data_IF_803288723477
#
_entry.id   IF_803288723477
#
_cell.length_a   1.000
_cell.length_b   1.000
_cell.length_c   1.000
_cell.angle_alpha   90.00
_cell.angle_beta   90.00
_cell.angle_gamma   90.00
#
_symmetry.space_group_name_H-M   'P 1'
#
loop_
_entity.id
_entity.type
_entity.pdbx_description
1 polymer ?
#
# COMPACT_ATOMS: atom_id res chain seq x y z
N UNK A 1 8.49 35.94 8.43
CA UNK A 1 9.41 34.68 8.64
C UNK A 1 8.83 33.80 7.89
N UNK A 2 9.94 32.92 7.03
CA UNK A 2 9.82 32.02 6.47
C UNK A 2 8.63 30.29 7.28
N UNK A 3 7.83 30.23 6.47
CA UNK A 3 6.94 29.23 7.72
C UNK A 3 7.44 28.14 7.00
N UNK A 4 8.13 27.81 6.39
CA UNK A 4 8.72 26.43 5.99
C UNK A 4 9.49 26.13 6.28
N UNK A 5 10.54 24.80 6.31
CA UNK A 5 11.43 24.39 6.13
C UNK A 5 11.90 23.48 4.54
N UNK A 6 12.87 23.96 4.21
CA UNK A 6 13.07 23.24 3.03
C UNK A 6 14.16 22.23 3.00
N UNK A 7 14.17 21.04 2.61
CA UNK A 7 15.26 19.85 2.11
C UNK A 7 15.58 19.77 0.75
N UNK A 8 16.68 20.21 0.33
CA UNK A 8 16.88 20.29 -1.32
C UNK A 8 17.67 19.17 -1.57
N UNK A 9 17.32 18.29 -2.58
CA UNK A 9 18.16 17.22 -3.51
C UNK A 9 19.62 17.34 -3.22
N UNK A 10 20.03 18.44 -3.29
CA UNK A 10 21.12 18.93 -2.84
C UNK A 10 21.92 18.07 -1.65
N UNK A 11 21.58 18.99 -0.92
CA UNK A 11 21.77 18.53 0.69
C UNK A 11 20.86 17.44 1.34
N UNK A 12 20.78 16.27 0.32
CA UNK A 12 20.94 15.10 0.24
C UNK A 12 21.71 14.11 0.04
N UNK A 13 22.84 15.04 -0.40
CA UNK A 13 24.48 14.47 -1.14
C UNK A 13 25.10 13.69 -0.22
N UNK A 14 25.20 14.20 0.66
CA UNK A 14 25.90 14.84 2.24
C UNK A 14 25.77 13.65 3.29
N UNK A 15 24.41 13.05 2.47
CA UNK A 15 23.55 11.99 3.95
C UNK A 15 24.49 10.15 3.33
N UNK A 16 25.02 10.24 1.97
CA UNK A 16 25.95 8.96 1.71
C UNK A 16 26.89 8.11 2.69
N UNK A 17 26.99 9.15 3.69
CA UNK A 17 27.95 8.42 5.20
C UNK A 17 27.52 8.06 5.92
N UNK A 18 26.04 7.67 6.27
CA UNK A 18 24.99 6.49 7.10
C UNK A 18 25.58 5.65 6.62
N UNK A 19 25.20 4.74 7.65
CA UNK A 19 25.67 3.07 7.88
C UNK A 19 24.81 2.04 6.53
N UNK A 20 25.29 1.33 6.20
CA UNK A 20 24.38 0.05 5.10
C UNK A 20 22.97 0.11 5.64
N UNK A 21 22.12 1.13 4.97
CA UNK A 21 21.16 1.30 5.07
C UNK A 21 20.10 0.05 4.04
N UNK A 22 19.68 -1.13 4.63
CA UNK A 22 19.41 -2.46 4.02
C UNK A 22 18.22 -2.28 5.13
N UNK A 23 17.02 -2.48 4.08
CA UNK A 23 15.87 -3.21 4.88
C UNK A 23 15.97 -4.62 5.77
N UNK A 24 15.73 -5.10 7.17
CA UNK A 24 16.22 -6.15 7.48
C UNK A 24 14.74 -6.18 8.54
N UNK A 25 14.65 -7.54 8.67
CA UNK A 25 13.51 -7.79 9.57
C UNK A 25 12.62 -7.66 8.80
N UNK A 26 12.18 -8.41 8.04
CA UNK A 26 10.74 -8.48 7.28
C UNK A 26 9.79 -9.30 8.09
N UNK A 27 9.09 -9.09 8.32
CA UNK A 27 7.89 -9.77 9.00
C UNK A 27 6.72 -9.05 8.79
N UNK A 28 5.82 -10.05 8.55
CA UNK A 28 4.13 -10.13 8.00
C UNK A 28 3.69 -9.93 9.32
N UNK A 29 2.94 -8.87 9.35
CA UNK A 29 1.65 -8.87 10.59
C UNK A 29 0.72 -9.39 10.46
N UNK A 30 0.15 -8.77 9.57
CA UNK A 30 -1.57 -8.95 9.26
C UNK A 30 -2.06 -8.61 7.94
N UNK A 31 -3.08 -9.02 7.22
CA UNK A 31 -3.92 -9.31 6.02
C UNK A 31 -5.24 -8.38 5.83
N UNK A 32 -5.89 -8.01 4.87
CA UNK A 32 -7.19 -7.46 5.02
C UNK A 32 -7.69 -8.19 3.37
N UNK A 33 -8.73 -8.26 3.03
CA UNK A 33 -9.43 -8.25 1.91
C UNK A 33 -10.50 -7.05 1.99
N UNK A 34 -11.23 -5.95 1.44
CA UNK A 34 -12.23 -5.55 1.17
C UNK A 34 -13.10 -6.18 0.51
N UNK A 35 -14.64 -6.28 1.50
CA UNK A 35 -15.47 -7.21 0.63
C UNK A 35 -16.43 -6.24 -0.01
N UNK A 36 -17.16 -6.87 -1.15
CA UNK A 36 -18.02 -5.93 -1.57
C UNK A 36 -19.31 -6.40 -0.45
N UNK A 37 -19.83 -4.94 0.05
CA UNK A 37 -21.13 -5.48 0.99
C UNK A 37 -22.28 -3.70 1.10
N UNK A 38 -22.50 -3.45 1.63
CA UNK A 38 -23.69 -2.05 1.58
C UNK A 38 -22.89 -1.38 2.08
N UNK A 39 -22.69 -0.12 1.14
CA UNK A 39 -21.99 1.16 1.84
C UNK A 39 -22.16 1.44 3.26
N UNK A 40 -22.92 1.00 3.99
CA UNK A 40 -23.72 1.25 5.59
C UNK A 40 -22.50 0.26 6.53
N UNK A 41 -22.48 -0.98 5.92
CA UNK A 41 -21.45 -2.12 6.73
C UNK A 41 -20.04 -2.00 5.50
N UNK A 42 -19.13 -1.21 6.04
CA UNK A 42 -17.77 -1.61 5.18
C UNK A 42 -17.52 -2.84 6.37
N UNK A 43 -17.47 -4.03 5.01
CA UNK A 43 -16.85 -5.20 5.07
C UNK A 43 -15.17 -5.58 5.41
N UNK A 44 -14.50 -6.46 6.11
CA UNK A 44 -13.70 -6.55 5.82
C UNK A 44 -12.83 -8.20 6.18
N UNK A 45 -12.46 -9.12 5.21
CA UNK A 45 -11.85 -10.19 5.50
C UNK A 45 -10.55 -10.40 6.37
N UNK A 46 -10.59 -11.03 7.55
CA UNK A 46 -9.24 -10.94 8.29
C UNK A 46 -8.85 -12.31 8.88
N UNK A 47 -7.74 -13.22 8.13
CA UNK A 47 -6.39 -12.71 7.33
C UNK A 47 -7.70 -12.68 5.86
N UNK A 48 -6.77 -11.71 5.31
CA UNK A 48 -6.86 -11.53 3.61
C UNK A 48 -5.85 -12.84 2.75
N UNK A 49 -6.39 -12.76 2.02
CA UNK A 49 -5.76 -13.70 0.71
C UNK A 49 -5.67 -12.65 -0.84
N UNK A 50 -4.50 -12.19 -1.03
CA UNK A 50 -4.35 -12.03 -2.36
C UNK A 50 -4.82 -12.79 -3.52
N UNK A 51 -4.87 -12.61 -4.78
CA UNK A 51 -5.55 -13.66 -5.58
C UNK A 51 -4.61 -14.23 -5.99
N UNK A 52 -4.63 -15.53 -6.79
CA UNK A 52 -3.70 -16.27 -7.53
C UNK A 52 -3.62 -16.16 -8.69
N UNK A 53 -2.50 -16.13 -9.46
CA UNK A 53 -1.87 -15.69 -10.12
C UNK A 53 -2.16 -16.89 -11.48
N UNK A 54 -3.06 -16.91 -12.54
CA UNK A 54 -3.08 -17.96 -13.03
C UNK A 54 -3.29 -16.76 -14.83
N UNK A 55 -2.01 -17.72 -15.35
CA UNK A 55 -1.61 -17.46 -16.83
C UNK A 55 -2.74 -17.98 -17.60
N UNK A 56 -3.09 -17.12 -18.51
CA UNK A 56 -3.64 -18.02 -20.22
C UNK A 56 -2.30 -18.38 -20.79
N UNK A 57 -3.07 -19.41 -21.35
CA UNK A 57 -2.43 -20.07 -22.63
C UNK A 57 -1.88 -19.91 -23.62
N UNK A 58 -1.25 -18.47 -23.68
CA UNK A 58 -1.28 -17.64 -24.79
C UNK A 58 -1.61 -16.35 -25.15
N UNK A 59 -1.46 -15.29 -26.26
CA UNK A 59 -1.50 -14.13 -26.12
C UNK A 59 -3.43 -13.86 -26.34
N UNK A 60 -3.35 -12.63 -25.73
CA UNK A 60 -5.20 -12.80 -25.24
C UNK A 60 -5.77 -11.52 -25.45
N UNK A 61 -6.98 -10.85 -25.81
CA UNK A 61 -7.31 -9.74 -25.83
C UNK A 61 -8.41 -9.64 -24.65
N UNK A 62 -8.12 -8.27 -24.88
CA UNK A 62 -8.99 -7.76 -23.79
C UNK A 62 -9.77 -6.29 -23.63
N UNK A 63 -11.10 -6.44 -23.77
CA UNK A 63 -11.91 -4.91 -23.20
C UNK A 63 -11.32 -4.40 -22.93
N UNK A 64 -11.84 -2.75 -22.62
CA UNK A 64 -10.88 -1.78 -22.08
C UNK A 64 -11.52 -1.93 -20.69
N UNK A 65 -11.34 -0.99 -19.87
CA UNK A 65 -12.01 -1.31 -18.39
C UNK A 65 -13.15 -0.04 -18.65
N UNK A 66 -14.32 -0.34 -17.96
CA UNK A 66 -15.22 0.23 -17.76
C UNK A 66 -16.08 0.02 -15.89
N UNK A 67 -16.98 0.61 -15.87
CA UNK A 67 -17.71 1.18 -14.49
C UNK A 67 -16.97 1.65 -13.52
N UNK A 68 -17.54 1.25 -12.29
CA UNK A 68 -16.79 1.95 -11.31
C UNK A 68 -15.61 1.62 -10.69
N UNK A 69 -14.63 1.90 -10.10
CA UNK A 69 -13.10 2.08 -9.82
C UNK A 69 -12.93 2.97 -8.62
N UNK A 70 -11.95 2.15 -7.69
CA UNK A 70 -11.42 2.71 -6.62
C UNK A 70 -9.92 3.38 -7.00
N UNK A 71 -9.73 4.14 -6.25
CA UNK A 71 -9.12 5.46 -6.69
C UNK A 71 -8.27 5.34 -5.43
N UNK A 72 -8.86 5.56 -3.97
CA UNK A 72 -8.25 5.48 -2.93
C UNK A 72 -9.24 4.75 -1.63
N UNK A 73 -9.54 3.13 -2.15
CA UNK A 73 -10.39 2.49 -1.69
C UNK A 73 -10.61 2.43 0.16
N UNK A 74 -9.99 2.72 0.75
CA UNK A 74 -9.79 2.68 2.02
C UNK A 74 -10.40 3.86 2.38
N UNK A 75 -10.40 5.14 1.85
CA UNK A 75 -10.85 5.96 1.99
C UNK A 75 -12.25 6.27 1.34
N UNK A 76 -12.70 5.47 -0.13
CA UNK A 76 -13.60 5.57 -0.34
C UNK A 76 -14.80 5.09 0.20
N UNK A 77 -14.37 3.64 1.01
CA UNK A 77 -15.49 2.94 2.09
C UNK A 77 -15.03 3.54 3.53
N UNK A 78 -14.13 4.45 4.05
CA UNK A 78 -14.28 4.30 5.35
C UNK A 78 -13.51 6.14 5.41
N UNK A 79 -14.34 7.27 4.59
CA UNK A 79 -13.72 8.46 4.53
C UNK A 79 -13.11 9.11 5.77
N UNK A 80 -13.68 9.17 6.74
CA UNK A 80 -13.37 9.51 8.26
C UNK A 80 -11.86 8.98 8.72
N UNK A 81 -11.71 7.73 8.53
CA UNK A 81 -10.70 7.02 8.92
C UNK A 81 -10.18 5.54 8.00
N UNK A 82 -9.23 6.57 6.92
CA UNK A 82 -8.87 5.46 6.24
C UNK A 82 -7.49 4.50 6.69
N UNK A 83 -7.53 4.57 7.48
CA UNK A 83 -6.31 3.96 8.52
C UNK A 83 -7.11 2.85 9.10
N UNK A 84 -8.62 2.86 10.02
CA UNK A 84 -9.09 1.55 10.74
C UNK A 84 -8.84 0.59 10.25
N UNK A 85 -8.93 0.07 8.90
CA UNK A 85 -8.71 -1.30 8.22
C UNK A 85 -7.32 -1.87 8.74
N UNK A 86 -6.02 -1.29 8.68
CA UNK A 86 -4.87 -1.28 9.05
C UNK A 86 -4.95 -1.78 10.28
N UNK A 87 -5.62 -0.87 11.16
CA UNK A 87 -5.49 -1.16 12.80
C UNK A 87 -6.33 -2.17 13.15
N UNK A 88 -7.81 -2.47 12.67
CA UNK A 88 -8.62 -3.37 12.75
C UNK A 88 -8.01 -4.74 12.57
N UNK A 89 -7.57 -5.23 11.68
CA UNK A 89 -6.55 -6.42 11.13
C UNK A 89 -5.50 -6.45 11.96
N UNK A 90 -4.50 -5.99 11.75
CA UNK A 90 -3.61 -5.85 13.17
C UNK A 90 -3.92 -6.29 14.40
N UNK A 91 -5.04 -6.00 15.27
CA UNK A 91 -5.13 -5.79 16.38
C UNK A 91 -5.83 -7.03 16.50
N UNK A 92 -6.58 -7.44 15.29
CA UNK A 92 -7.72 -9.27 15.19
C UNK A 92 -6.34 -10.39 15.00
N UNK A 93 -5.34 -9.88 14.68
CA UNK A 93 -4.12 -10.70 14.41
C UNK A 93 -3.14 -10.77 16.00
N UNK A 94 -2.84 -9.07 16.03
CA UNK A 94 -1.81 -9.69 17.26
C UNK A 94 -2.89 -8.29 18.38
N UNK A 95 -3.19 -8.99 19.40
CA UNK A 95 -4.50 -8.32 20.27
C UNK A 95 -3.74 -7.25 21.17
N UNK A 96 -2.49 -8.02 21.45
CA UNK A 96 -1.53 -7.32 22.26
C UNK A 96 -0.29 -6.53 21.55
N UNK A 97 -0.80 -5.92 20.64
CA UNK A 97 0.56 -5.65 19.78
C UNK A 97 0.59 -4.11 20.31
N UNK A 98 1.78 -3.63 20.55
CA UNK A 98 2.00 -2.29 20.92
C UNK A 98 2.48 -1.16 19.98
N UNK A 99 1.47 -0.50 19.41
CA UNK A 99 1.75 0.39 18.36
C UNK A 99 2.50 1.56 18.69
N UNK A 100 2.59 1.77 19.84
CA UNK A 100 3.24 3.25 20.23
C UNK A 100 5.37 2.83 20.18
N UNK A 101 5.40 1.38 19.57
CA UNK A 101 6.83 0.77 19.23
C UNK A 101 7.29 1.37 18.15
N UNK A 102 6.41 1.66 16.72
CA UNK A 102 6.53 2.24 15.64
C UNK A 102 7.02 3.31 15.51
N UNK A 103 7.61 3.85 14.12
CA UNK A 103 8.48 5.28 14.27
C UNK A 103 7.57 5.51 12.62
N UNK A 104 7.45 4.91 11.76
CA UNK A 104 6.73 5.19 10.23
C UNK A 104 5.87 4.62 10.11
N UNK A 105 4.88 5.01 9.43
CA UNK A 105 4.34 4.34 8.26
C UNK A 105 4.28 4.91 6.70
N UNK A 106 3.76 4.45 5.60
CA UNK A 106 4.03 4.62 4.15
C UNK A 106 3.63 5.53 3.23
N UNK A 107 4.39 5.60 1.71
CA UNK A 107 4.54 6.50 0.96
C UNK A 107 4.04 5.76 -0.68
N UNK A 108 3.71 6.83 -1.45
CA UNK A 108 3.97 6.57 -3.16
C UNK A 108 4.15 8.17 -3.49
N UNK A 109 4.30 8.04 -5.19
CA UNK A 109 5.11 9.63 -5.72
C UNK A 109 3.97 9.99 -6.32
N UNK A 110 3.52 10.91 -6.71
CA UNK A 110 2.88 12.05 -7.89
C UNK A 110 2.31 13.35 -6.72
N UNK A 111 2.13 14.37 -7.27
CA UNK A 111 1.33 15.71 -6.39
C UNK A 111 0.65 15.45 -5.80
N UNK A 112 0.70 15.02 -4.29
CA UNK A 112 -0.27 14.48 -3.65
C UNK A 112 0.10 15.54 -2.22
N UNK A 113 -1.02 15.06 -1.27
CA UNK A 113 -0.82 15.54 0.39
C UNK A 113 -0.83 14.45 1.10
N UNK A 114 0.21 14.48 1.64
CA UNK A 114 0.64 13.33 2.81
C UNK A 114 0.11 13.76 4.04
N UNK A 115 -0.94 13.55 4.55
CA UNK A 115 -0.78 13.87 6.39
C UNK A 115 -0.19 13.13 7.28
N UNK A 116 0.74 14.26 8.33
CA UNK A 116 1.74 13.03 8.85
C UNK A 116 1.45 13.42 10.61
N UNK A 117 0.78 12.57 11.33
CA UNK A 117 0.28 12.88 12.70
C UNK A 117 1.53 11.96 13.57
N UNK A 118 2.09 12.71 14.40
CA UNK A 118 3.29 11.90 15.28
C UNK A 118 2.41 11.83 17.06
N UNK A 119 2.45 10.58 17.35
CA UNK A 119 1.97 10.37 18.50
C UNK A 119 2.42 9.63 19.26
N UNK A 120 3.56 9.99 20.46
CA UNK A 120 4.31 9.93 21.52
C UNK A 120 6.00 9.64 20.24
N UNK A 121 5.85 8.62 19.75
CA UNK A 121 7.51 8.00 19.31
C UNK A 121 7.24 7.42 17.71
N UNK A 122 5.79 7.50 17.84
CA UNK A 122 5.29 7.30 16.21
C UNK A 122 4.73 7.96 15.27
N UNK A 123 5.35 8.03 13.90
CA UNK A 123 4.67 8.70 13.11
C UNK A 123 3.88 8.19 11.69
N UNK A 124 2.71 8.73 11.68
CA UNK A 124 1.79 7.98 10.97
C UNK A 124 1.71 8.56 9.77
N UNK A 125 1.80 8.16 8.67
CA UNK A 125 1.86 9.21 7.19
C UNK A 125 0.14 8.45 6.76
N UNK A 126 -0.18 9.60 6.10
CA UNK A 126 -1.84 9.31 5.10
C UNK A 126 -2.05 10.45 4.27
N UNK A 127 -2.14 9.41 2.91
CA UNK A 127 -1.91 9.79 1.58
C UNK A 127 -3.56 10.21 1.79
N UNK A 128 -3.82 11.51 1.16
CA UNK A 128 -5.04 12.41 0.94
C UNK A 128 -5.08 11.96 -0.85
N UNK A 129 -5.97 11.56 -1.40
CA UNK A 129 -6.17 11.73 -2.85
C UNK A 129 -7.44 12.78 -3.03
N UNK A 130 -7.01 13.22 -3.80
CA UNK A 130 -8.45 14.51 -4.41
C UNK A 130 -9.58 14.24 -5.07
N UNK A 131 -9.73 12.50 -5.83
CA UNK A 131 -10.89 11.37 -5.52
C UNK A 131 -10.63 10.16 -5.10
N UNK A 132 -11.47 10.06 -4.48
CA UNK A 132 -11.45 8.16 -3.72
C UNK A 132 -11.88 7.10 -4.75
N UNK A 133 -12.32 7.62 -5.61
CA UNK A 133 -13.55 6.84 -6.65
C UNK A 133 -13.43 7.44 -8.25
N UNK A 134 -13.45 6.64 -9.38
CA UNK A 134 -13.98 6.86 -10.14
C UNK A 134 -14.80 6.16 -10.97
N UNK A 135 -15.92 6.64 -11.74
CA UNK A 135 -16.58 5.95 -13.31
C UNK A 135 -15.71 5.99 -14.60
N UNK A 136 -15.58 4.76 -15.17
CA UNK A 136 -15.28 4.82 -16.80
C UNK A 136 -16.16 4.59 -17.41
N UNK A 137 -16.82 5.35 -18.08
CA UNK A 137 -17.89 5.56 -19.38
C UNK A 137 -17.50 4.70 -20.08
N UNK A 138 -18.31 4.26 -20.99
CA UNK A 138 -18.28 3.10 -22.19
C UNK A 138 -17.73 3.65 -23.36
N UNK A 139 -17.57 5.07 -23.21
CA UNK A 139 -16.35 6.00 -24.84
C UNK A 139 -15.40 6.68 -24.07
N UNK A 140 -15.13 6.15 -23.00
CA UNK A 140 -13.97 6.77 -21.87
C UNK A 140 -12.64 5.67 -21.93
N UNK A 141 -11.66 6.22 -22.19
CA UNK A 141 -10.41 5.13 -22.29
C UNK A 141 -9.11 5.35 -21.16
N UNK A 142 -9.63 4.91 -19.92
CA UNK A 142 -8.49 4.99 -18.56
C UNK A 142 -7.54 3.51 -18.68
N UNK A 143 -7.43 2.30 -19.16
CA UNK A 143 -6.05 1.36 -19.77
C UNK A 143 -7.01 0.19 -20.29
N UNK A 144 -6.60 -1.01 -19.29
CA UNK A 144 -6.79 -2.23 -19.49
C UNK A 144 -6.34 -3.31 -18.22
N UNK A 145 -5.81 -2.22 -17.01
CA UNK A 145 -5.32 -2.88 -16.57
C UNK A 145 -6.50 -3.96 -15.14
N UNK A 146 -7.52 -3.07 -14.56
CA UNK A 146 -8.53 -3.93 -13.91
C UNK A 146 -8.94 -5.16 -14.97
N UNK A 147 -9.31 -5.40 -15.86
CA UNK A 147 -9.86 -6.22 -17.46
C UNK A 147 -8.58 -7.10 -16.80
N UNK A 148 -7.13 -6.69 -16.88
CA UNK A 148 -5.90 -7.71 -16.91
C UNK A 148 -5.83 -8.60 -16.01
N UNK A 149 -6.17 -7.77 -14.86
CA UNK A 149 -6.12 -8.52 -13.60
C UNK A 149 -7.07 -9.54 -13.28
N UNK A 150 -8.36 -9.20 -13.09
CA UNK A 150 -9.30 -10.17 -13.90
C UNK A 150 -9.59 -11.51 -14.73
N UNK A 151 -8.27 -11.02 -15.55
CA UNK A 151 -8.55 -12.23 -16.19
C UNK A 151 -7.26 -13.55 -16.31
N UNK A 152 -5.88 -12.88 -15.69
CA UNK A 152 -4.85 -13.33 -15.10
C UNK A 152 -4.84 -13.86 -13.90
N UNK A 153 -5.77 -13.52 -12.79
CA UNK A 153 -5.96 -13.69 -11.26
C UNK A 153 -6.89 -14.73 -11.26
N UNK A 154 -7.15 -15.28 -10.19
CA UNK A 154 -7.87 -16.29 -9.37
C UNK A 154 -8.29 -15.67 -8.06
N UNK A 155 -9.51 -15.51 -8.04
CA UNK A 155 -9.91 -14.62 -6.50
C UNK A 155 -9.99 -16.05 -5.98
N UNK A 156 -9.61 -15.76 -4.51
CA UNK A 156 -9.57 -16.67 -3.53
C UNK A 156 -9.96 -16.34 -1.87
N UNK A 157 -10.15 -14.85 -1.48
CA UNK A 157 -11.88 -14.61 -0.85
C UNK A 157 -13.19 -14.11 -1.36
N UNK A 158 -14.53 -14.41 -1.48
CA UNK A 158 -15.71 -14.28 -1.64
C UNK A 158 -15.67 -12.87 -1.55
N UNK A 159 -16.20 -12.53 -2.76
CA UNK A 159 -16.57 -10.75 -3.41
C UNK A 159 -15.39 -9.61 -3.06
N UNK A 160 -14.22 -10.41 -2.90
CA UNK A 160 -12.88 -9.59 -2.46
C UNK A 160 -13.23 -8.51 -3.73
N UNK A 161 -12.73 -7.12 -3.51
CA UNK A 161 -12.06 -6.34 -4.88
C UNK A 161 -11.02 -5.94 -4.19
N UNK A 162 -10.60 -5.52 -3.43
CA UNK A 162 -8.81 -5.84 -2.99
C UNK A 162 -8.20 -6.21 -1.71
N UNK A 163 -7.05 -6.59 -2.13
CA UNK A 163 -6.07 -7.59 -1.17
C UNK A 163 -4.95 -6.51 -0.64
N UNK A 164 -4.96 -6.29 0.92
CA UNK A 164 -4.05 -5.28 1.60
C UNK A 164 -2.93 -6.45 2.46
N UNK A 165 -1.88 -6.03 2.55
CA UNK A 165 -0.96 -7.04 3.71
C UNK A 165 -0.41 -5.44 4.62
N UNK A 166 -0.26 -5.99 5.28
CA UNK A 166 0.73 -5.05 6.78
C UNK A 166 1.75 -5.66 6.96
N UNK A 167 3.22 -5.72 7.06
CA UNK A 167 4.04 -5.92 7.00
C UNK A 167 4.99 -4.77 8.07
N UNK A 168 5.85 -5.34 8.73
CA UNK A 168 6.90 -4.72 9.71
C UNK A 168 8.34 -4.70 9.77
N UNK A 169 9.07 -3.85 9.21
CA UNK A 169 10.70 -4.00 9.18
C UNK A 169 11.54 -2.90 9.83
N UNK A 170 12.94 -3.34 9.91
CA UNK A 170 14.01 -2.43 10.29
C UNK A 170 14.56 -1.53 8.89
N UNK A 171 14.74 -0.64 9.16
CA UNK A 171 15.04 0.48 8.29
C UNK A 171 15.93 2.04 8.61
N UNK A 172 17.11 2.09 8.81
CA UNK A 172 17.99 3.33 8.97
C UNK A 172 17.56 3.16 10.68
N UNK A 173 17.80 2.34 11.56
CA UNK A 173 17.50 2.23 12.50
C UNK A 173 16.53 3.04 13.32
N UNK A 174 14.98 2.38 12.36
CA UNK A 174 14.09 3.23 12.77
C UNK A 174 12.89 1.86 12.45
N UNK A 175 11.99 1.34 13.10
CA UNK A 175 10.87 0.33 13.17
C UNK A 175 9.38 0.93 11.84
N UNK A 176 9.61 0.17 10.99
CA UNK A 176 8.27 0.62 9.65
C UNK A 176 7.28 -0.63 10.23
N UNK A 177 5.66 0.09 9.85
CA UNK A 177 4.60 -0.28 9.74
C UNK A 177 4.26 0.03 8.01
N UNK A 178 4.19 -0.90 7.15
CA UNK A 178 3.18 -0.82 5.81
C UNK A 178 2.39 -1.59 5.55
N UNK A 179 1.46 -0.36 5.24
CA UNK A 179 -0.09 -1.38 4.78
C UNK A 179 0.50 -0.82 3.07
N UNK A 180 0.04 -2.09 2.17
CA UNK A 180 0.27 -1.84 0.75
C UNK A 180 -0.97 -2.62 0.13
N UNK A 181 -1.29 -2.27 -0.98
CA UNK A 181 -2.27 -3.56 -1.95
C UNK A 181 -1.41 -4.51 -2.49
N UNK A 182 -1.93 -5.46 -2.54
CA UNK A 182 -1.14 -6.45 -2.99
C UNK A 182 -1.84 -7.54 -4.80
N UNK A 183 -1.60 -7.25 -5.28
CA UNK A 183 -2.61 -7.90 -6.59
C UNK A 183 -2.59 -9.18 -6.79
N UNK A 184 -1.28 -10.01 -6.46
CA UNK A 184 -1.77 -11.60 -6.50
C UNK A 184 -0.30 -12.34 -5.62
N UNK A 185 -0.66 -13.99 -5.89
CA UNK A 185 0.50 -14.50 -5.30
C UNK A 185 0.80 -15.67 -6.65
N UNK A 186 2.15 -15.96 -6.75
CA UNK A 186 2.57 -17.49 -7.75
C UNK A 186 2.08 -18.30 -6.64
N UNK A 187 1.35 -19.67 -6.57
CA UNK A 187 1.35 -20.83 -6.21
C UNK A 187 2.26 -21.56 -6.46
N UNK A 188 3.00 -22.13 -5.49
CA UNK A 188 3.51 -23.43 -5.56
C UNK A 188 3.13 -24.77 -5.84
N UNK A 189 3.56 -25.29 -7.09
CA UNK A 189 3.22 -26.86 -7.87
C UNK A 189 3.24 -27.28 -6.48
N UNK A 190 1.85 -28.13 -6.38
CA UNK A 190 2.39 -29.31 -5.33
C UNK A 190 0.85 -28.47 -3.97
N UNK A 191 1.25 -27.18 -4.30
CA UNK A 191 0.75 -26.81 -2.69
C UNK A 191 -0.91 -26.75 -2.82
N UNK A 192 -1.96 -27.45 -2.83
CA UNK A 192 -3.31 -26.92 -2.58
C UNK A 192 -2.46 -26.56 -0.89
N UNK A 193 -2.28 -25.42 -0.63
CA UNK A 193 -2.98 -24.72 0.68
C UNK A 193 -3.83 -24.76 1.13
N UNK A 194 -4.19 -26.13 2.56
CA UNK A 194 -5.40 -26.75 2.71
C UNK A 194 -6.21 -25.29 3.64
N UNK A 195 -7.57 -25.09 2.98
CA UNK A 195 -7.63 -24.27 3.85
C UNK A 195 -8.26 -24.80 5.20
N UNK A 196 -7.40 -24.38 6.27
CA UNK A 196 -7.24 -25.10 8.06
C UNK A 196 -8.24 -24.20 8.51
N UNK A 197 -9.45 -25.15 8.40
CA UNK A 197 -10.75 -24.74 9.66
C UNK A 197 -9.63 -23.41 10.27
N UNK A 198 -9.78 -22.59 10.68
CA UNK A 198 -9.31 -21.57 11.44
C UNK A 198 -10.21 -22.35 13.21
N UNK A 199 -9.28 -22.72 13.76
CA UNK A 199 -10.33 -23.46 15.34
C UNK A 199 -11.57 -21.80 15.33
N UNK A 200 -12.51 -22.47 15.74
CA UNK A 200 -13.98 -21.76 16.05
C UNK A 200 -13.29 -20.72 17.45
N UNK A 201 -12.98 -19.91 17.00
CA UNK A 201 -13.95 -18.56 18.05
C UNK A 201 -14.03 -17.42 16.53
N UNK A 202 -15.44 -17.44 15.91
CA UNK A 202 -16.06 -16.64 14.84
C UNK A 202 -16.20 -15.46 16.04
N UNK A 203 -15.27 -14.24 16.27
CA UNK A 203 -15.90 -12.95 16.88
C UNK A 203 -16.94 -12.67 15.83
N UNK A 204 -17.99 -13.22 15.53
CA UNK A 204 -18.99 -12.41 14.49
C UNK A 204 -19.68 -11.26 15.49
N UNK A 205 -18.54 -10.05 14.43
CA UNK A 205 -18.50 -9.07 14.49
C UNK A 205 -19.18 -8.90 13.30
N UNK A 206 -20.56 -7.94 13.10
CA UNK A 206 -20.92 -7.69 11.49
C UNK A 206 -20.28 -7.32 10.31
N UNK A 207 -19.08 -6.66 10.47
CA UNK A 207 -18.20 -6.29 9.59
C UNK A 207 -17.03 -7.01 9.09
N UNK A 208 -16.50 -8.67 10.09
CA UNK A 208 -15.25 -9.03 9.58
C UNK A 208 -15.43 -10.59 9.14
N UNK A 209 -15.01 -10.90 8.45
CA UNK A 209 -15.26 -12.06 7.56
C UNK A 209 -13.65 -13.26 7.70
N UNK A 210 -13.67 -14.32 8.02
CA UNK A 210 -12.53 -15.54 7.92
C UNK A 210 -12.57 -16.21 6.84
N UNK A 211 -12.46 -15.41 6.05
CA UNK A 211 -12.40 -16.68 4.79
C UNK A 211 -10.97 -16.60 3.69
N UNK A 212 -10.21 -15.97 4.32
CA UNK A 212 -8.61 -15.87 3.67
C UNK A 212 -7.77 -16.75 4.38
N UNK A 213 -6.27 -16.31 3.39
CA UNK A 213 -5.52 -17.18 4.14
C UNK A 213 -4.28 -16.53 3.77
N UNK A 214 -2.77 -16.34 5.11
CA UNK A 214 -1.59 -15.88 4.78
C UNK A 214 -0.98 -16.46 3.61
N UNK A 215 -0.78 -15.62 2.55
CA UNK A 215 0.56 -16.03 1.87
C UNK A 215 1.57 -15.69 2.25
N UNK A 216 2.87 -16.76 1.81
CA UNK A 216 4.12 -16.55 2.06
C UNK A 216 4.78 -14.86 1.54
N UNK A 217 5.20 -14.28 1.66
CA UNK A 217 5.92 -12.89 1.31
C UNK A 217 6.85 -13.10 -0.16
N UNK A 218 7.76 -13.94 -0.11
CA UNK A 218 8.39 -15.30 -1.48
C UNK A 218 7.14 -14.69 -2.66
N UNK A 219 6.38 -15.43 -2.53
CA UNK A 219 5.13 -15.70 -3.63
C UNK A 219 4.34 -14.58 -4.03
N UNK A 220 4.45 -13.44 -3.50
CA UNK A 220 3.48 -12.39 -3.61
C UNK A 220 3.87 -11.44 -5.28
N UNK A 221 3.14 -11.04 -5.67
CA UNK A 221 3.41 -9.97 -6.83
C UNK A 221 2.61 -8.77 -6.99
N UNK A 222 3.21 -8.16 -7.79
CA UNK A 222 3.11 -6.41 -8.39
C UNK A 222 2.53 -6.61 -9.88
N UNK A 223 1.41 -6.18 -10.13
CA UNK A 223 1.24 -6.01 -11.54
C UNK A 223 1.02 -5.27 -12.45
N UNK A 224 1.59 -4.74 -13.92
CA UNK A 224 1.59 -3.16 -13.97
C UNK A 224 1.03 -3.86 -15.34
N UNK A 225 0.30 -3.23 -16.02
CA UNK A 225 -0.14 -3.15 -17.79
C UNK A 225 0.91 -1.98 -18.24
N UNK A 226 1.05 -1.90 -20.07
CA UNK A 226 1.56 -0.45 -20.43
C UNK A 226 1.18 -1.40 -21.81
N UNK A 227 1.56 0.34 -22.79
CA UNK A 227 1.17 -0.27 -23.72
C UNK A 227 2.52 -0.43 -24.47
N UNK A 228 2.70 -1.21 -25.52
CA UNK A 228 4.00 -1.98 -26.18
C UNK A 228 5.07 -1.15 -26.14
N UNK A 229 4.69 0.15 -26.85
CA UNK A 229 5.30 1.14 -27.29
C UNK A 229 6.32 2.00 -26.45
N UNK A 230 5.77 2.01 -25.26
CA UNK A 230 6.21 3.03 -24.29
C UNK A 230 6.60 2.25 -23.37
N UNK A 231 7.24 1.12 -22.66
CA UNK A 231 7.51 -0.05 -22.01
C UNK A 231 7.99 0.99 -20.70
N UNK A 232 7.87 0.26 -19.39
CA UNK A 232 8.03 0.53 -18.22
C UNK A 232 9.52 0.33 -17.88
N UNK A 233 10.22 1.40 -17.18
CA UNK A 233 11.27 1.68 -16.99
C UNK A 233 11.35 1.17 -15.19
N UNK A 234 12.08 0.17 -14.72
CA UNK A 234 12.21 -0.56 -13.88
C UNK A 234 12.12 0.77 -12.21
N UNK A 235 12.80 1.77 -13.23
CA UNK A 235 12.74 2.69 -12.04
C UNK A 235 11.54 3.52 -11.29
N UNK A 236 10.54 3.08 -12.17
CA UNK A 236 9.18 4.09 -12.31
C UNK A 236 8.33 3.14 -11.06
N UNK A 237 8.89 1.69 -10.80
CA UNK A 237 8.20 0.88 -9.93
C UNK A 237 8.87 0.45 -8.48
N UNK A 238 10.39 0.82 -8.78
CA UNK A 238 10.90 0.04 -7.55
C UNK A 238 10.93 0.48 -6.05
N UNK A 239 10.10 1.86 -6.10
CA UNK A 239 10.35 2.41 -5.00
C UNK A 239 9.14 1.54 -4.25
N UNK A 240 7.92 1.15 -5.04
CA UNK A 240 6.57 0.75 -4.84
C UNK A 240 7.24 -0.89 -4.11
N UNK A 241 8.09 -1.42 -5.33
CA UNK A 241 8.13 -2.94 -5.10
C UNK A 241 8.94 -2.93 -3.53
N UNK A 242 9.87 -1.90 -3.37
CA UNK A 242 11.12 -1.68 -1.97
C UNK A 242 10.38 -1.09 -1.37
N UNK A 243 9.60 -0.73 -0.83
CA UNK A 243 9.19 -0.37 0.05
C UNK A 243 7.63 -1.40 0.49
N UNK A 244 6.91 -2.20 -0.31
CA UNK A 244 6.17 -3.37 -0.22
C UNK A 244 6.84 -4.54 0.24
N UNK A 245 7.97 -4.50 -0.21
CA UNK A 245 9.07 -5.88 0.11
C UNK A 245 8.22 -7.20 -1.20
N UNK A 246 7.72 -6.27 -2.12
CA UNK A 246 6.96 -7.29 -2.68
C UNK A 246 8.23 -7.97 -4.11
N UNK A 247 8.46 -9.34 -3.83
CA UNK A 247 9.07 -10.05 -4.43
C UNK A 247 9.39 -10.19 -6.39
N UNK A 248 8.24 -9.87 -6.65
CA UNK A 248 7.78 -10.41 -7.74
C UNK A 248 7.29 -9.71 -8.58
N UNK A 249 7.34 -9.36 -9.67
CA UNK A 249 6.72 -8.02 -10.50
C UNK A 249 6.56 -8.71 -11.68
N UNK A 250 5.21 -8.41 -12.17
CA UNK A 250 4.27 -8.39 -13.63
C UNK A 250 4.86 -7.45 -14.67
N UNK A 251 5.19 -7.29 -15.60
CA UNK A 251 5.20 -6.34 -16.66
C UNK A 251 4.65 -7.04 -17.84
N UNK A 252 2.88 -6.59 -17.73
CA UNK A 252 2.11 -6.40 -18.79
C UNK A 252 2.25 -5.70 -20.11
N UNK A 253 2.59 -5.94 -21.27
CA UNK A 253 2.87 -5.08 -22.36
C UNK A 253 1.25 -5.37 -23.60
N UNK A 254 0.87 -4.70 -23.88
CA UNK A 254 -0.38 -4.81 -25.17
C UNK A 254 -0.14 -3.40 -26.34
N UNK A 255 -1.12 -4.07 -27.06
CA UNK A 255 -0.86 -3.31 -28.53
C UNK A 255 -2.78 -3.46 -28.67
N UNK A 256 -3.54 -1.92 -28.59
CA UNK A 256 -4.68 -2.08 -28.70
C UNK A 256 -5.95 -3.17 -28.05
N UNK A 257 -5.15 -3.39 -26.84
CA UNK A 257 -6.13 -4.48 -26.31
C UNK A 257 -5.35 -6.12 -25.83
N UNK A 258 -4.25 -6.24 -27.14
CA UNK A 258 -3.91 -7.19 -27.60
C UNK A 258 -2.63 -7.32 -26.48
N UNK A 259 -2.73 -8.74 -25.34
CA UNK A 259 -1.54 -8.95 -24.28
C UNK A 259 -0.50 -9.78 -25.16
N UNK A 260 0.48 -9.87 -25.14
CA UNK A 260 1.60 -10.81 -24.77
C UNK A 260 1.70 -11.58 -24.17
N UNK A 261 1.67 -13.06 -23.52
CA UNK A 261 2.10 -13.57 -22.49
C UNK A 261 3.24 -13.04 -21.41
N UNK A 262 2.64 -12.30 -20.45
CA UNK A 262 3.88 -11.93 -19.40
C UNK A 262 4.61 -12.94 -18.72
N UNK A 263 6.03 -12.43 -18.25
CA UNK A 263 6.69 -12.63 -17.31
C UNK A 263 6.36 -12.73 -15.87
N UNK A 264 6.63 -13.44 -15.25
CA UNK A 264 7.21 -13.31 -13.88
C UNK A 264 8.49 -12.87 -13.54
N UNK A 265 8.92 -11.84 -12.69
CA UNK A 265 9.80 -11.61 -12.55
C UNK A 265 10.48 -11.06 -11.33
N UNK A 266 11.38 -11.90 -11.14
CA UNK A 266 12.22 -11.68 -9.33
C UNK A 266 12.61 -10.82 -9.36
N UNK A 267 12.60 -10.19 -8.41
CA UNK A 267 12.80 -8.75 -7.74
C UNK A 267 13.63 -8.26 -6.79
N UNK A 268 15.29 -8.25 -5.72
CA UNK A 268 15.27 -8.02 -4.84
C UNK A 268 17.07 -7.24 -4.92
N UNK A 269 16.60 -6.05 -5.15
CA UNK A 269 17.56 -4.90 -5.57
C UNK A 269 17.20 -3.76 -3.97
N UNK A 270 18.08 -2.85 -3.59
CA UNK A 270 18.16 -2.52 -2.11
C UNK A 270 18.27 -0.66 -3.05
N UNK A 271 17.19 0.36 -2.30
CA UNK A 271 17.34 1.35 -2.76
C UNK A 271 18.00 2.07 -1.66
N UNK A 272 19.51 1.98 -1.48
CA UNK A 272 20.10 3.03 -0.63
C UNK A 272 20.21 4.25 -0.62
N UNK A 273 19.27 4.86 -1.36
CA UNK A 273 19.02 6.23 -0.97
C UNK A 273 17.83 6.98 -0.41
N UNK A 274 17.07 6.28 0.15
CA UNK A 274 15.36 6.28 0.57
C UNK A 274 15.52 6.59 2.61
N UNK A 275 16.70 6.19 2.64
CA UNK A 275 16.74 5.28 3.97
C UNK A 275 17.58 6.89 4.35
N UNK A 276 18.39 8.08 4.01
CA UNK A 276 18.77 9.37 4.57
C UNK A 276 17.44 10.44 4.32
N UNK A 277 16.95 9.81 3.34
CA UNK A 277 15.62 11.06 3.36
C UNK A 277 14.42 10.67 4.65
N UNK A 278 14.10 9.41 4.65
CA UNK A 278 13.38 9.88 5.98
C UNK A 278 13.67 9.50 7.31
N UNK A 279 15.37 9.70 7.78
CA UNK A 279 15.50 10.02 8.94
C UNK A 279 15.31 11.68 9.03
N UNK A 280 15.67 11.84 7.36
CA UNK A 280 15.71 13.71 7.59
C UNK A 280 14.40 14.16 7.75
N UNK A 281 13.24 13.48 7.41
CA UNK A 281 11.70 13.99 7.57
C UNK A 281 11.84 13.93 9.05
N UNK A 282 11.65 12.59 9.71
CA UNK A 282 11.40 12.04 11.02
C UNK A 282 11.98 13.15 11.47
N UNK A 283 13.15 13.65 12.04
CA UNK A 283 13.82 14.68 12.79
C UNK A 283 13.30 16.32 12.32
N UNK A 284 12.87 16.93 11.21
CA UNK A 284 12.53 17.93 10.99
C UNK A 284 10.88 18.03 11.68
N UNK A 285 10.51 16.79 11.02
CA UNK A 285 8.95 16.78 11.89
C UNK A 285 8.70 17.20 12.89
N UNK A 286 9.64 16.24 13.82
CA UNK A 286 9.83 16.41 15.39
C UNK A 286 10.48 17.70 16.22
N UNK A 287 11.42 18.35 15.45
CA UNK A 287 11.64 19.80 15.51
C UNK A 287 10.41 20.82 15.59
N UNK A 288 9.90 20.36 14.46
CA UNK A 288 8.46 21.22 14.18
C UNK A 288 7.49 20.97 14.67
N UNK A 289 7.42 20.56 16.12
CA UNK A 289 6.13 20.31 17.48
C UNK A 289 5.16 19.20 17.10
N UNK A 290 5.80 18.13 16.28
CA UNK A 290 5.18 16.97 16.19
C UNK A 290 4.21 16.79 14.71
N UNK A 291 3.67 17.58 13.98
CA UNK A 291 2.55 17.84 12.61
C UNK A 291 2.90 18.78 11.59
N UNK A 292 3.44 18.47 10.72
CA UNK A 292 3.67 18.71 9.77
C UNK A 292 3.42 18.64 7.97
N UNK A 293 2.90 19.04 7.36
CA UNK A 293 2.32 18.62 5.66
C UNK A 293 3.75 18.81 4.95
N UNK A 294 4.26 17.40 4.28
CA UNK A 294 5.10 17.85 3.23
C UNK A 294 4.77 17.31 2.10
N UNK A 295 5.19 18.57 1.29
CA UNK A 295 4.79 18.64 -0.34
C UNK A 295 6.47 18.36 -0.95
N UNK A 296 5.83 17.97 -2.50
CA UNK A 296 7.10 17.65 -2.94
C UNK A 296 6.53 19.21 -4.03
N UNK A 297 7.95 20.05 -3.99
CA UNK A 297 7.78 20.65 -4.98
C UNK A 297 8.56 20.45 -6.41
N UNK A 298 7.83 20.12 -7.50
CA UNK A 298 8.67 19.47 -8.90
C UNK A 298 9.32 20.53 -9.46
N UNK A 299 8.97 22.01 -9.41
CA UNK A 299 9.66 22.58 -10.13
C UNK A 299 11.19 23.16 -9.35
N UNK A 300 10.86 22.78 -8.03
CA UNK A 300 12.28 23.07 -7.03
C UNK A 300 13.09 21.77 -6.63
N UNK A 301 12.63 21.09 -7.36
CA UNK A 301 13.24 19.51 -6.57
C UNK A 301 13.34 19.32 -5.26
N UNK A 302 12.43 19.83 -4.73
CA UNK A 302 12.60 19.95 -3.12
C UNK A 302 11.31 19.47 -2.43
N UNK A 303 11.11 18.89 -1.21
CA UNK A 303 10.82 18.80 -0.25
C UNK A 303 10.46 19.74 0.97
N UNK A 304 8.99 20.25 0.67
CA UNK A 304 8.71 21.83 1.33
C UNK A 304 8.12 21.16 2.77
N UNK A 305 8.42 21.52 3.75
CA UNK A 305 7.83 20.97 5.25
C UNK A 305 6.68 22.25 5.64
N UNK A 306 5.22 22.17 5.39
CA UNK A 306 4.50 23.72 6.31
C UNK A 306 4.34 22.79 7.45
N UNK A 307 4.28 23.85 8.52
CA UNK A 307 3.89 23.55 10.31
C UNK A 307 2.86 23.65 10.09
N UNK A 308 1.77 22.91 10.87
CA UNK A 308 0.24 22.79 11.29
C UNK A 308 0.51 23.19 12.32
N UNK A 309 0.00 24.24 12.98
CA UNK A 309 -0.14 25.26 14.04
C UNK A 309 -1.90 24.20 14.87
N UNK A 310 -1.99 24.23 15.85
CA UNK A 310 -2.68 23.33 16.86
C UNK A 310 -4.07 23.88 16.69
N UNK A 311 -4.69 24.40 15.59
CA UNK A 311 -5.66 25.02 15.57
C UNK A 311 -6.57 24.53 14.20
N UNK A 312 -6.33 23.26 13.69
CA UNK A 312 -7.73 22.84 12.41
C UNK A 312 -8.16 21.80 12.85
N UNK A 313 -9.72 21.47 12.92
CA UNK A 313 -10.75 21.04 13.57
C UNK A 313 -10.00 19.13 13.89
N UNK A 314 -10.77 18.79 14.90
CA UNK A 314 -10.27 17.55 15.66
C UNK A 314 -10.80 16.44 14.37
N UNK A 315 -9.90 15.64 14.26
CA UNK A 315 -10.06 14.36 13.50
C UNK A 315 -9.95 13.35 14.42
N UNK A 316 -10.87 12.48 14.83
CA UNK A 316 -10.88 11.26 15.75
C UNK A 316 -9.28 10.97 16.33
N UNK A 317 -9.37 10.67 17.62
CA UNK A 317 -8.48 10.24 17.98
C UNK A 317 -8.18 8.59 18.29
N UNK A 318 -7.02 8.02 18.72
CA UNK A 318 -6.70 6.48 18.95
C UNK A 318 -7.47 6.21 20.17
N UNK A 319 -7.73 7.40 21.23
CA UNK A 319 -8.54 6.33 21.99
C UNK A 319 -9.93 6.00 22.05
N UNK A 320 -10.34 7.12 20.61
CA UNK A 320 -11.66 6.98 20.24
C UNK A 320 -12.34 5.69 18.89
N UNK A 321 -10.65 4.96 18.75
CA UNK A 321 -10.61 3.65 18.07
C UNK A 321 -10.87 2.29 18.91
N UNK A 322 -11.02 2.75 20.25
CA UNK A 322 -10.25 1.65 20.98
C UNK A 322 -11.61 1.18 21.58
N UNK A 323 -12.03 1.64 21.60
CA UNK A 323 -13.92 2.03 22.10
C UNK A 323 -14.50 1.42 21.27
N UNK A 324 -14.80 1.17 19.67
CA UNK A 324 -15.62 0.36 18.75
C UNK A 324 -15.22 -0.85 18.65
#
# INVERSE_FOLDING_TARGET
MKNHTEISRLGLKDLNTLASASITNVQHLASYNWIEAPRATPTIAVPGSPDLWSLPNGPFRLEKDTGYIYIAQNAARHLDSPLEPLFRALYVSHPSFDIASIDVSSYKREDFTIHVEVTNNTAIFCREEAKTDEYIGLNEFRGYSHSFEKKCTSRQVSRSTRHHRIISYRFGGLKFIVRHETDGYVGVAGTQLSLQPAGNQALEVDDLSSEGQAVPLPSTLEVKTRVAHRPLAFEDVVSQLWVSQTPKLVRAYHTKGVFAVPKVEDNQKDLRMLAGLIGKIRDIVRESGGRAILKYDANGDNLVFNNLYANSKHQPTMDDLRQK
#
